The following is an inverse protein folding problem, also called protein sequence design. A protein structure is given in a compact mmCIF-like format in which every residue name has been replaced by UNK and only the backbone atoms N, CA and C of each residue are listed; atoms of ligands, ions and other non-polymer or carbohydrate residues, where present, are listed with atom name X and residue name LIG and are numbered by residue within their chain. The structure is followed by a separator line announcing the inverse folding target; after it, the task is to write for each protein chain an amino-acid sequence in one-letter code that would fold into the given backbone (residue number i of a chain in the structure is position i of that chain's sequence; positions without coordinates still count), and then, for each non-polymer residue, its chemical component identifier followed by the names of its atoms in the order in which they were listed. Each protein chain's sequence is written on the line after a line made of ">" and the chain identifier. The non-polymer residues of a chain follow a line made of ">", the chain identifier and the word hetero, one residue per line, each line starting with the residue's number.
data_IF_415728715210
#
_entry.id   IF_415728715210
#
_cell.length_a   1.000
_cell.length_b   1.000
_cell.length_c   1.000
_cell.angle_alpha   90.00
_cell.angle_beta   90.00
_cell.angle_gamma   90.00
#
_symmetry.space_group_name_H-M   'P 1'
#
loop_
_entity.id
_entity.type
_entity.pdbx_description
1 polymer ?
#
# COMPACT_ATOMS: atom_id res chain seq x y z
N UNK A 1 39.30 37.86 -8.88
CA UNK A 1 38.66 36.26 -7.75
C UNK A 1 37.46 36.35 -7.82
N UNK A 2 36.76 35.44 -8.00
CA UNK A 2 35.43 35.17 -8.20
C UNK A 2 35.09 33.71 -7.30
N UNK A 3 34.77 34.13 -5.97
CA UNK A 3 34.04 32.90 -5.33
C UNK A 3 33.07 32.40 -5.96
N UNK A 4 33.16 31.06 -6.24
CA UNK A 4 32.49 29.84 -6.69
C UNK A 4 31.68 29.46 -5.09
N UNK A 5 30.61 30.18 -5.40
CA UNK A 5 29.56 29.28 -4.29
C UNK A 5 29.19 28.05 -4.56
N UNK A 6 29.93 27.39 -3.69
CA UNK A 6 29.75 25.53 -3.89
C UNK A 6 28.73 25.28 -2.95
N UNK A 7 27.39 25.88 -3.64
CA UNK A 7 25.99 25.12 -3.33
C UNK A 7 26.00 23.93 -2.66
N UNK A 8 26.53 22.98 -1.83
CA UNK A 8 25.93 21.45 -1.24
C UNK A 8 24.67 22.01 -1.03
N UNK A 9 23.39 21.38 -1.87
CA UNK A 9 22.52 21.59 -1.44
C UNK A 9 22.06 20.52 -0.96
N UNK A 10 22.24 20.36 0.22
CA UNK A 10 21.35 18.78 1.49
C UNK A 10 20.33 18.26 0.69
N UNK A 11 20.52 17.65 0.20
CA UNK A 11 19.51 16.14 -0.29
C UNK A 11 18.47 16.50 0.53
N UNK A 12 17.74 16.31 0.60
CA UNK A 12 16.12 16.70 1.66
C UNK A 12 15.86 14.69 1.76
N UNK A 13 16.18 14.50 2.74
CA UNK A 13 15.84 12.90 2.99
C UNK A 13 14.44 12.35 2.37
N UNK A 14 13.48 13.61 3.02
CA UNK A 14 12.15 13.57 2.12
C UNK A 14 11.80 13.19 0.92
N UNK A 15 12.35 14.66 0.48
CA UNK A 15 12.48 14.45 -1.30
C UNK A 15 13.33 13.46 -2.02
N UNK A 16 14.24 12.92 -1.35
CA UNK A 16 14.43 11.37 -1.99
C UNK A 16 13.79 10.28 -1.99
N UNK A 17 13.24 10.04 -0.67
CA UNK A 17 12.07 9.28 -0.27
C UNK A 17 11.39 9.16 -1.32
N UNK A 18 10.62 10.31 -1.52
CA UNK A 18 9.20 10.49 -2.21
C UNK A 18 9.30 11.10 -3.71
N UNK A 19 10.93 10.70 -4.22
CA UNK A 19 10.68 10.67 -5.37
C UNK A 19 10.84 9.41 -6.07
N UNK A 20 10.94 8.13 -5.39
CA UNK A 20 10.84 6.91 -6.02
C UNK A 20 9.08 6.74 -5.99
N UNK A 21 7.59 7.38 -5.54
CA UNK A 21 6.56 7.24 -5.47
C UNK A 21 6.12 8.44 -6.52
N UNK A 22 5.87 6.94 -7.67
CA UNK A 22 5.19 7.99 -8.86
C UNK A 22 3.91 8.59 -8.98
N UNK A 23 3.11 7.78 -8.01
CA UNK A 23 1.81 8.65 -7.91
C UNK A 23 1.70 9.80 -6.81
N UNK A 24 0.60 10.76 -7.15
CA UNK A 24 0.61 12.06 -6.40
C UNK A 24 0.32 11.47 -5.05
N UNK A 25 1.19 12.58 -4.45
CA UNK A 25 1.63 12.53 -2.63
C UNK A 25 0.32 11.90 -2.17
N UNK A 26 -0.68 12.70 -2.12
CA UNK A 26 -2.06 12.75 -1.68
C UNK A 26 -2.45 11.16 -1.78
N UNK A 27 -2.46 10.24 -2.88
CA UNK A 27 -2.90 9.46 -3.12
C UNK A 27 -1.87 7.99 -2.12
N UNK A 28 -0.80 8.30 -2.01
CA UNK A 28 0.41 7.41 -1.37
C UNK A 28 -0.02 7.24 0.13
N UNK A 29 -0.49 8.67 0.83
CA UNK A 29 -0.89 9.29 2.26
C UNK A 29 -1.93 8.60 2.91
N UNK A 30 -2.88 8.50 1.26
CA UNK A 30 -4.43 7.74 1.56
C UNK A 30 -4.62 6.25 1.62
N UNK A 31 -3.74 5.76 0.73
CA UNK A 31 -3.62 4.13 0.65
C UNK A 31 -2.78 3.68 2.07
N UNK A 32 -1.72 4.52 2.57
CA UNK A 32 -1.02 4.03 3.36
C UNK A 32 -1.98 4.01 4.91
N UNK A 33 -2.76 5.06 4.94
CA UNK A 33 -3.98 4.98 5.96
C UNK A 33 -4.87 3.84 5.73
N UNK A 34 -5.36 3.47 4.47
CA UNK A 34 -5.93 2.21 4.54
C UNK A 34 -5.50 0.95 4.13
N UNK A 35 -3.98 0.90 4.37
CA UNK A 35 -3.35 -0.37 5.37
C UNK A 35 -2.76 -0.36 6.32
N UNK A 36 -2.76 0.79 7.26
CA UNK A 36 -2.82 0.76 8.31
C UNK A 36 -3.83 0.41 9.02
N UNK A 37 -5.06 0.97 8.78
CA UNK A 37 -6.39 0.78 8.84
C UNK A 37 -6.63 -0.45 8.98
N UNK A 38 -6.21 -1.61 8.02
CA UNK A 38 -6.19 -3.22 7.81
C UNK A 38 -5.18 -3.59 8.92
N UNK A 39 -4.02 -3.57 9.09
CA UNK A 39 -3.40 -3.90 9.76
C UNK A 39 -4.21 -3.67 10.93
N UNK A 40 -4.47 -2.64 12.03
CA UNK A 40 -5.48 -2.31 13.29
C UNK A 40 -6.71 -3.55 13.23
N UNK A 41 -6.70 -3.56 12.58
CA UNK A 41 -8.53 -4.22 12.27
C UNK A 41 -7.68 -5.53 12.64
N UNK A 42 -6.92 -6.16 11.46
CA UNK A 42 -6.34 -7.49 11.62
C UNK A 42 -5.96 -7.70 12.95
N UNK A 43 -5.06 -6.86 13.70
CA UNK A 43 -4.48 -7.18 15.17
C UNK A 43 -5.38 -7.11 16.39
N UNK A 44 -6.71 -6.68 15.72
CA UNK A 44 -7.91 -6.35 16.91
C UNK A 44 -8.27 -7.84 16.98
N UNK A 45 -8.60 -8.61 15.60
CA UNK A 45 -9.19 -9.89 15.12
C UNK A 45 -8.19 -10.76 15.77
N UNK A 46 -6.94 -10.68 15.93
CA UNK A 46 -5.75 -12.07 16.62
C UNK A 46 -6.08 -11.88 17.77
N UNK A 47 -6.38 -10.21 18.41
CA UNK A 47 -6.70 -10.72 20.18
C UNK A 47 -7.39 -11.16 20.75
N UNK A 48 -8.87 -11.11 19.67
CA UNK A 48 -10.07 -11.73 20.06
C UNK A 48 -10.20 -13.27 19.52
N UNK A 49 -9.20 -13.50 18.98
CA UNK A 49 -9.54 -15.02 18.39
C UNK A 49 -10.49 -16.07 18.94
N UNK A 50 -11.04 -16.70 18.71
CA UNK A 50 -12.02 -17.84 18.64
C UNK A 50 -11.46 -19.25 17.84
N UNK A 51 -11.56 -19.14 16.41
CA UNK A 51 -11.45 -19.92 15.38
C UNK A 51 -10.39 -19.72 14.67
N UNK A 52 -10.32 -20.85 13.89
CA UNK A 52 -8.91 -20.82 12.67
C UNK A 52 -9.38 -19.77 11.73
N UNK A 53 -10.76 -19.61 11.20
CA UNK A 53 -10.80 -18.61 10.20
C UNK A 53 -10.84 -17.26 10.63
N UNK A 54 -11.09 -16.90 11.91
CA UNK A 54 -10.63 -15.41 12.18
C UNK A 54 -8.99 -15.18 11.98
N UNK A 55 -8.43 -16.66 12.65
CA UNK A 55 -6.80 -16.12 12.82
C UNK A 55 -6.42 -16.24 11.05
N UNK A 56 -7.31 -16.83 10.08
CA UNK A 56 -6.20 -16.61 9.04
C UNK A 56 -6.59 -15.07 8.12
N UNK A 57 -8.09 -14.87 8.79
CA UNK A 57 -8.50 -13.37 8.30
C UNK A 57 -7.78 -12.31 9.09
N UNK A 58 -7.63 -12.21 10.08
CA UNK A 58 -6.68 -11.50 10.66
C UNK A 58 -5.19 -11.62 10.44
N UNK A 59 -4.64 -12.64 10.08
CA UNK A 59 -3.47 -12.55 9.66
C UNK A 59 -2.96 -11.83 8.08
N UNK A 60 -4.56 -12.35 7.35
CA UNK A 60 -3.97 -11.67 5.94
C UNK A 60 -4.51 -9.87 5.88
N UNK A 61 -4.93 -9.64 7.30
CA UNK A 61 -4.90 -8.17 7.35
C UNK A 61 -3.83 -7.38 8.09
N UNK A 62 -3.01 -8.44 8.78
CA UNK A 62 -1.96 -7.97 9.70
C UNK A 62 -0.72 -7.84 8.35
N UNK A 63 -0.98 -8.85 8.05
CA UNK A 63 0.37 -9.09 6.84
C UNK A 63 0.44 -8.53 5.69
N UNK A 64 -1.04 -8.19 4.81
CA UNK A 64 -1.46 -6.82 3.83
C UNK A 64 -1.25 -5.55 4.75
N UNK A 65 -1.68 -5.05 5.79
CA UNK A 65 -1.23 -3.93 6.19
C UNK A 65 0.36 -3.72 6.90
N UNK A 66 1.30 -4.42 7.17
CA UNK A 66 2.51 -4.37 7.40
C UNK A 66 3.44 -4.66 6.41
N UNK A 67 3.00 -5.23 5.04
CA UNK A 67 3.96 -4.94 4.32
C UNK A 67 3.62 -3.32 3.34
N UNK A 68 2.06 -3.07 3.41
CA UNK A 68 1.51 -2.31 2.63
C UNK A 68 1.78 -0.79 2.92
N UNK A 69 1.87 -0.92 4.01
CA UNK A 69 1.89 0.79 4.90
C UNK A 69 3.07 1.32 5.03
N UNK A 70 4.32 0.60 4.66
CA UNK A 70 5.22 1.19 4.24
C UNK A 70 5.94 1.58 2.40
N UNK A 71 5.08 0.73 1.89
CA UNK A 71 5.37 -0.07 0.71
C UNK A 71 4.86 1.50 -0.24
N UNK A 72 3.52 1.26 0.04
CA UNK A 72 2.91 2.65 -0.22
C UNK A 72 3.63 4.10 0.21
N UNK A 73 4.37 4.29 0.66
CA UNK A 73 5.28 5.33 0.99
C UNK A 73 6.59 5.80 -0.04
N UNK A 74 6.91 4.31 -0.29
CA UNK A 74 8.58 4.36 -0.43
C UNK A 74 8.34 3.79 -2.04
N UNK A 75 7.32 3.62 -2.45
CA UNK A 75 7.01 3.07 -4.17
C UNK A 75 7.96 1.82 -4.65
N UNK A 76 7.42 0.70 -3.41
CA UNK A 76 8.01 -0.32 -3.70
C UNK A 76 6.99 -0.87 -4.18
N UNK A 77 6.66 -0.95 -5.33
CA UNK A 77 5.50 -1.63 -5.73
C UNK A 77 5.03 -3.05 -6.10
N UNK A 78 6.22 -3.79 -5.75
CA UNK A 78 6.23 -5.11 -6.18
C UNK A 78 5.86 -5.73 -5.08
N UNK A 79 6.25 -5.46 -3.92
CA UNK A 79 5.92 -5.86 -2.55
C UNK A 79 4.18 -5.18 -2.52
N UNK A 80 4.35 -4.15 -2.55
CA UNK A 80 2.83 -3.18 -2.51
C UNK A 80 2.06 -3.78 -3.34
N UNK A 81 2.05 -4.91 -4.14
CA UNK A 81 1.25 -5.63 -4.88
C UNK A 81 0.97 -6.77 -4.03
N UNK A 82 2.22 -7.58 -3.55
CA UNK A 82 1.75 -8.77 -2.82
C UNK A 82 0.87 -8.39 -1.03
N UNK A 83 1.06 -7.19 -0.77
CA UNK A 83 0.34 -6.43 0.11
C UNK A 83 -1.13 -6.07 -0.15
N UNK A 84 -1.34 -5.97 -1.26
CA UNK A 84 -3.18 -5.60 -1.98
C UNK A 84 -3.40 -6.64 -2.18
N UNK A 85 -3.17 -8.09 -2.19
CA UNK A 85 -3.84 -9.12 -2.93
C UNK A 85 -4.16 -10.06 -1.28
N UNK A 86 -3.37 -9.66 0.05
CA UNK A 86 -3.67 -10.27 1.08
C UNK A 86 -4.55 -9.53 1.73
N UNK A 87 -4.52 -8.08 1.66
CA UNK A 87 -5.39 -7.19 2.40
C UNK A 87 -6.73 -7.15 1.86
N UNK A 88 -6.82 -7.59 0.03
CA UNK A 88 -7.96 -8.18 -0.17
C UNK A 88 -8.63 -9.42 0.16
N UNK A 89 -8.14 -10.35 0.62
CA UNK A 89 -8.08 -11.58 0.90
C UNK A 89 -9.01 -11.63 2.03
N UNK A 90 -8.02 -10.74 3.26
CA UNK A 90 -8.43 -10.36 4.04
C UNK A 90 -9.84 -9.79 4.57
N UNK A 91 -9.95 -9.03 3.45
CA UNK A 91 -11.34 -8.04 3.74
C UNK A 91 -12.22 -8.88 3.13
N UNK A 92 -12.42 -9.97 1.70
CA UNK A 92 -13.48 -11.13 1.36
C UNK A 92 -13.53 -11.49 2.58
N UNK A 93 -12.71 -12.25 3.34
CA UNK A 93 -13.07 -13.47 4.14
C UNK A 93 -13.60 -12.84 5.38
N UNK A 94 -13.32 -11.44 6.05
CA UNK A 94 -14.23 -10.62 6.75
C UNK A 94 -15.80 -10.36 6.21
N UNK A 95 -16.03 -10.04 5.22
CA UNK A 95 -17.24 -10.13 4.63
C UNK A 95 -17.88 -11.19 4.59
N UNK A 96 -17.73 -12.21 4.04
CA UNK A 96 -18.25 -13.73 4.32
C UNK A 96 -18.39 -14.17 5.99
N UNK A 97 -17.38 -13.91 7.00
CA UNK A 97 -17.91 -13.74 8.01
C UNK A 97 -18.82 -12.86 8.53
N UNK A 98 -19.17 -11.73 8.59
CA UNK A 98 -19.93 -10.72 8.80
C UNK A 98 -20.82 -10.30 8.26
N UNK A 99 -21.10 -10.29 7.06
CA UNK A 99 -22.34 -10.21 5.86
C UNK A 99 -22.37 -8.79 5.71
N UNK A 100 -23.27 -8.17 5.14
CA UNK A 100 -23.12 -6.95 4.72
C UNK A 100 -23.81 -5.89 5.26
N UNK A 101 -23.37 -5.93 6.32
CA UNK A 101 -23.50 -4.90 7.77
C UNK A 101 -22.98 -3.43 7.11
N UNK A 102 -22.97 -1.90 7.62
CA UNK A 102 -22.45 -0.81 8.05
C UNK A 102 -20.53 -1.15 7.46
N UNK A 103 -20.39 -2.04 8.71
CA UNK A 103 -18.89 -2.10 8.92
C UNK A 103 -18.52 -2.88 7.38
N UNK A 104 -19.28 -4.13 6.82
CA UNK A 104 -18.91 -4.71 5.60
C UNK A 104 -19.19 -4.05 4.36
N UNK A 105 -20.25 -2.89 4.74
CA UNK A 105 -20.23 -2.08 3.58
C UNK A 105 -18.75 -1.01 3.98
N UNK A 106 -18.60 -0.52 4.63
CA UNK A 106 -16.65 0.11 4.67
C UNK A 106 -15.37 -1.06 4.29
N UNK A 107 -15.42 -2.33 4.51
CA UNK A 107 -14.96 -3.25 3.79
C UNK A 107 -15.12 -3.80 2.21
N UNK A 108 -16.07 -2.72 1.76
CA UNK A 108 -16.28 -2.71 0.24
C UNK A 108 -15.81 -1.53 -0.57
N UNK A 109 -15.49 -0.39 0.12
CA UNK A 109 -14.75 1.06 0.36
C UNK A 109 -13.62 0.83 0.18
N UNK A 110 -13.01 -0.15 1.07
CA UNK A 110 -11.27 -0.26 1.19
C UNK A 110 -11.11 -1.22 0.12
N UNK A 111 -11.86 -2.51 -0.44
CA UNK A 111 -11.46 -3.12 -1.63
C UNK A 111 -11.58 -2.71 -2.96
N UNK A 112 -12.34 -1.62 -3.00
CA UNK A 112 -12.29 -0.47 -4.37
C UNK A 112 -11.04 0.39 -4.28
N UNK A 113 -10.73 1.21 -3.06
CA UNK A 113 -9.30 1.98 -2.78
C UNK A 113 -8.14 0.57 -3.35
N UNK A 114 -8.10 -0.39 -2.85
CA UNK A 114 -6.75 -1.56 -2.98
C UNK A 114 -7.42 -2.10 -4.12
N UNK A 115 -8.33 -2.12 -5.07
CA UNK A 115 -8.27 -2.46 -6.61
C UNK A 115 -7.57 -1.38 -7.63
N UNK A 116 -8.01 -0.04 -6.95
CA UNK A 116 -7.71 1.61 -7.69
C UNK A 116 -6.23 1.51 -7.75
N UNK A 117 -5.43 1.42 -6.48
CA UNK A 117 -4.52 1.12 -6.60
C UNK A 117 -3.31 0.20 -7.47
N UNK A 118 -4.01 -1.13 -7.39
CA UNK A 118 -3.75 -2.32 -8.00
C UNK A 118 -3.39 -2.01 -9.78
N UNK A 119 -4.71 -1.40 -10.54
CA UNK A 119 -4.79 -0.97 -11.23
C UNK A 119 -3.54 0.41 -11.68
N UNK A 120 -3.58 0.86 -10.98
CA UNK A 120 -2.41 2.30 -10.98
C UNK A 120 -0.75 1.34 -11.05
N UNK A 121 -1.10 0.25 -10.22
CA UNK A 121 0.65 -0.26 -10.03
C UNK A 121 0.93 -1.19 -10.56
N UNK A 122 0.23 -2.13 -11.08
CA UNK A 122 0.25 -3.66 -11.60
C UNK A 122 1.23 -3.96 -12.98
N UNK A 123 1.25 -2.47 -13.20
CA UNK A 123 2.22 -2.07 -14.62
C UNK A 123 3.76 -1.32 -14.34
N UNK A 124 4.00 -0.92 -13.15
CA UNK A 124 5.44 -0.80 -12.48
C UNK A 124 6.43 -1.74 -11.96
N UNK A 125 7.07 -1.96 -12.82
CA UNK A 125 8.01 -2.89 -12.23
C UNK A 125 9.37 -2.16 -11.80
N UNK A 126 9.29 -1.37 -10.70
CA UNK A 126 10.27 -0.36 -10.29
C UNK A 126 10.92 -0.89 -9.31
N UNK A 127 11.97 -1.29 -8.49
CA UNK A 127 12.22 -1.02 -7.40
C UNK A 127 13.06 0.01 -6.96
N UNK A 128 12.71 0.71 -5.48
CA UNK A 128 13.25 1.44 -5.60
C UNK A 128 15.01 1.58 -5.50
N UNK A 129 15.40 3.04 -6.37
CA UNK A 129 16.82 2.86 -6.52
C UNK A 129 17.07 2.62 -8.09
N UNK A 130 16.77 1.59 -8.72
CA UNK A 130 16.36 1.84 -10.33
C UNK A 130 15.75 2.68 -11.02
N UNK A 131 16.66 3.37 -12.08
CA UNK A 131 15.85 4.47 -13.01
C UNK A 131 14.90 3.62 -13.48
N UNK A 132 13.55 4.41 -13.81
CA UNK A 132 12.21 4.20 -14.03
C UNK A 132 12.88 3.43 -16.07
N UNK A 133 12.86 2.02 -16.56
CA UNK A 133 12.62 1.44 -17.67
C UNK A 133 11.25 2.13 -17.97
N UNK A 134 11.58 3.40 -18.70
CA UNK A 134 10.29 3.39 -19.78
C UNK A 134 9.76 2.10 -20.55
N UNK A 135 8.61 1.10 -20.18
CA UNK A 135 8.48 0.01 -21.01
C UNK A 135 7.56 0.48 -22.02
N UNK A 136 8.92 1.11 -23.26
CA UNK A 136 8.11 1.28 -24.52
C UNK A 136 6.83 0.40 -25.01
N UNK A 137 5.93 0.93 -24.70
CA UNK A 137 4.80 -0.23 -25.57
C UNK A 137 3.07 0.22 -25.45
N UNK A 138 2.95 0.83 -24.42
CA UNK A 138 1.87 2.00 -24.39
C UNK A 138 0.94 3.11 -25.22
N UNK A 139 1.53 3.12 -26.15
CA UNK A 139 0.85 4.19 -27.02
C UNK A 139 0.23 3.78 -27.83
N UNK A 140 -1.19 4.44 -27.35
CA UNK A 140 -2.23 3.63 -28.14
C UNK A 140 -3.25 2.68 -28.69
#
# INVERSE_FOLDING_TARGET
>A
MGIRQIWTIRANPVAKVWSHVHEPKSIAIAMSAAYLATFVVGAITLKGETQAVDYIHGLFLVTGGAFGFPTALFGYYQLERAAIMSSIAGVITWLVLTGLTSTGLLGLIVIVFFITRWIRIKDFDVTPGEPVIEVKGITK
#
